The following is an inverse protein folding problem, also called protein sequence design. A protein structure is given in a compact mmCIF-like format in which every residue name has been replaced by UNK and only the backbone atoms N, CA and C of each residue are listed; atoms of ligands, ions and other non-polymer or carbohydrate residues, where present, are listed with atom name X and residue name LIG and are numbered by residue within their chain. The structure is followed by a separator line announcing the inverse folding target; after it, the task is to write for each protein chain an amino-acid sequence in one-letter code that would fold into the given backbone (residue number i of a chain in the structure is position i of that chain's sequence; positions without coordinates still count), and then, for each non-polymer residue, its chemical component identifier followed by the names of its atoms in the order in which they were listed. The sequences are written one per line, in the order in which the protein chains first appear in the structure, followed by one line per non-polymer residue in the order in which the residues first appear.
data_IF_085428482261
#
_entry.id   IF_085428482261
#
_cell.length_a   1.000
_cell.length_b   1.000
_cell.length_c   1.000
_cell.angle_alpha   90.00
_cell.angle_beta   90.00
_cell.angle_gamma   90.00
#
_symmetry.space_group_name_H-M   'P 1'
#
loop_
_entity.id
_entity.type
_entity.pdbx_description
1 polymer ?
#
# COMPACT_ATOMS: atom_id res chain seq x y z
N UNK A 1 -32.98 11.98 -107.17
CA UNK A 1 -31.20 11.66 -105.90
C UNK A 1 -32.45 11.84 -104.41
N UNK A 2 -32.36 10.57 -103.92
CA UNK A 2 -32.00 10.17 -102.36
C UNK A 2 -32.69 10.59 -101.26
N UNK A 3 -34.18 10.14 -101.47
CA UNK A 3 -35.24 10.22 -100.11
C UNK A 3 -35.41 8.99 -99.72
N UNK A 4 -34.82 8.29 -99.09
CA UNK A 4 -35.16 7.09 -98.39
C UNK A 4 -34.26 7.00 -97.36
N UNK A 5 -34.11 7.04 -96.40
CA UNK A 5 -33.96 6.44 -94.59
C UNK A 5 -35.39 5.99 -94.45
N UNK A 6 -35.26 4.34 -94.27
CA UNK A 6 -36.04 3.43 -93.42
C UNK A 6 -36.55 3.89 -92.30
N UNK A 7 -37.39 4.46 -92.10
CA UNK A 7 -37.78 4.43 -90.55
C UNK A 7 -38.12 3.14 -90.46
N UNK A 8 -37.62 2.59 -89.46
CA UNK A 8 -37.74 0.56 -89.71
C UNK A 8 -37.03 0.30 -88.23
N UNK A 9 -38.07 0.60 -87.12
CA UNK A 9 -38.01 0.55 -85.62
C UNK A 9 -38.77 -1.23 -86.48
N UNK A 10 -38.04 -2.22 -85.23
CA UNK A 10 -38.29 -3.03 -84.26
C UNK A 10 -37.57 -3.63 -83.33
N UNK A 11 -37.43 -2.85 -82.07
CA UNK A 11 -37.23 -4.25 -80.84
C UNK A 11 -37.56 -3.55 -79.71
N UNK A 12 -38.07 -4.23 -78.96
CA UNK A 12 -38.86 -3.46 -77.13
C UNK A 12 -37.75 -3.48 -76.52
N UNK A 13 -38.31 -2.31 -75.80
CA UNK A 13 -37.26 -2.19 -74.19
C UNK A 13 -36.69 -3.57 -73.57
N UNK A 14 -35.73 -2.96 -72.77
CA UNK A 14 -35.71 -3.34 -71.09
C UNK A 14 -35.41 -2.10 -70.60
N UNK A 15 -36.00 -1.06 -70.39
CA UNK A 15 -35.04 -0.47 -68.88
C UNK A 15 -35.24 -1.33 -67.76
N UNK A 16 -34.39 -0.92 -66.48
CA UNK A 16 -33.80 -0.15 -65.70
C UNK A 16 -32.80 -1.07 -65.33
N UNK A 17 -31.23 -1.28 -65.28
CA UNK A 17 -31.05 -2.09 -64.05
C UNK A 17 -29.39 -1.16 -63.96
N UNK A 18 -28.98 -0.31 -63.84
CA UNK A 18 -27.57 0.40 -64.09
C UNK A 18 -27.88 1.93 -62.94
N UNK A 19 -28.90 2.10 -62.58
CA UNK A 19 -29.50 2.94 -61.60
C UNK A 19 -29.37 2.19 -60.32
N UNK A 20 -29.47 1.33 -59.97
CA UNK A 20 -29.87 -0.19 -58.66
C UNK A 20 -28.21 -0.23 -58.27
N UNK A 21 -26.81 -0.04 -58.85
CA UNK A 21 -25.93 0.42 -58.30
C UNK A 21 -24.82 1.49 -57.77
N UNK A 22 -25.46 2.23 -57.79
CA UNK A 22 -24.82 3.64 -57.44
C UNK A 22 -24.85 4.33 -56.78
N UNK A 23 -26.15 3.53 -55.66
CA UNK A 23 -26.67 3.50 -54.29
C UNK A 23 -26.70 2.78 -53.74
N UNK A 24 -25.65 2.14 -53.42
CA UNK A 24 -25.42 0.92 -52.29
C UNK A 24 -23.80 1.07 -51.78
N UNK A 25 -23.09 2.25 -52.24
CA UNK A 25 -21.80 2.21 -51.27
C UNK A 25 -21.27 3.74 -50.70
N UNK A 26 -22.26 4.91 -51.37
CA UNK A 26 -21.65 6.19 -50.78
C UNK A 26 -22.96 7.18 -49.91
N UNK A 27 -23.69 6.58 -49.06
CA UNK A 27 -24.65 6.62 -47.78
C UNK A 27 -24.72 5.96 -46.90
N UNK A 28 -22.84 6.08 -46.32
CA UNK A 28 -22.86 5.58 -44.91
C UNK A 28 -21.52 7.29 -44.77
N UNK A 29 -23.03 7.99 -43.77
CA UNK A 29 -22.63 8.90 -43.07
C UNK A 29 -23.57 8.76 -42.15
N UNK A 30 -22.58 9.60 -40.99
CA UNK A 30 -22.96 8.11 -39.63
C UNK A 30 -24.32 7.86 -39.19
N UNK A 31 -24.54 7.08 -38.46
CA UNK A 31 -25.51 6.66 -37.63
C UNK A 31 -25.63 7.72 -36.67
N UNK A 32 -25.93 8.75 -36.69
CA UNK A 32 -26.04 9.55 -35.79
C UNK A 32 -27.36 9.50 -35.40
N UNK A 33 -27.56 8.77 -33.99
CA UNK A 33 -28.94 8.75 -33.28
C UNK A 33 -29.29 7.35 -33.38
N UNK A 34 -28.41 6.37 -33.10
CA UNK A 34 -28.67 5.16 -32.65
C UNK A 34 -29.73 5.48 -31.53
N UNK A 35 -30.84 5.50 -31.39
CA UNK A 35 -31.67 5.60 -30.26
C UNK A 35 -31.00 4.26 -29.25
N UNK A 36 -29.81 4.39 -28.27
CA UNK A 36 -29.55 3.89 -28.00
C UNK A 36 -30.65 3.42 -26.87
N UNK A 37 -31.17 1.82 -27.10
CA UNK A 37 -32.21 0.84 -26.34
C UNK A 37 -31.66 1.11 -25.11
N UNK A 38 -32.66 1.42 -23.96
CA UNK A 38 -32.10 1.90 -22.60
C UNK A 38 -31.37 0.71 -22.02
N UNK A 39 -31.82 -0.38 -22.58
CA UNK A 39 -30.53 -1.77 -22.42
C UNK A 39 -29.43 -1.53 -22.63
N UNK A 40 -28.87 -1.42 -23.57
CA UNK A 40 -27.56 -1.16 -23.88
C UNK A 40 -26.93 0.26 -22.80
N UNK A 41 -27.56 1.32 -22.40
CA UNK A 41 -27.59 2.14 -21.24
C UNK A 41 -27.14 1.40 -20.03
N UNK A 42 -28.05 0.69 -19.71
CA UNK A 42 -28.29 0.03 -18.21
C UNK A 42 -27.02 -0.60 -17.91
N UNK A 43 -26.45 -1.67 -18.48
CA UNK A 43 -25.09 -1.80 -18.51
C UNK A 43 -23.87 -1.41 -18.23
N UNK A 44 -23.59 -0.38 -19.07
CA UNK A 44 -22.26 0.36 -18.36
C UNK A 44 -22.93 1.49 -16.93
N UNK A 45 -24.01 1.91 -17.00
CA UNK A 45 -24.28 2.42 -15.95
C UNK A 45 -24.07 1.63 -14.34
N UNK A 46 -24.86 0.74 -14.74
CA UNK A 46 -24.54 -0.42 -13.51
C UNK A 46 -23.19 -0.87 -13.13
N UNK A 47 -22.28 -0.74 -13.98
CA UNK A 47 -20.87 -1.33 -13.65
C UNK A 47 -19.94 0.17 -13.02
N UNK A 48 -20.68 1.21 -13.58
CA UNK A 48 -20.20 2.77 -13.39
C UNK A 48 -20.29 2.90 -11.99
N UNK A 49 -21.82 2.13 -11.30
CA UNK A 49 -22.54 2.52 -9.82
C UNK A 49 -21.47 1.38 -9.21
N UNK A 50 -21.50 0.33 -9.24
CA UNK A 50 -20.69 -0.46 -8.68
C UNK A 50 -19.29 -0.08 -8.19
N UNK A 51 -18.64 0.48 -9.43
CA UNK A 51 -17.54 0.84 -9.14
C UNK A 51 -17.01 2.22 -8.27
N UNK A 52 -17.96 3.10 -8.57
CA UNK A 52 -18.45 4.28 -7.61
C UNK A 52 -18.19 3.72 -6.35
N UNK A 53 -19.41 3.02 -5.84
CA UNK A 53 -19.44 1.83 -4.73
C UNK A 53 -18.32 1.39 -4.12
N UNK A 54 -17.80 0.64 -4.78
CA UNK A 54 -16.61 0.19 -4.44
C UNK A 54 -14.91 0.86 -4.01
N UNK A 55 -15.03 2.02 -4.77
CA UNK A 55 -13.91 3.18 -4.65
C UNK A 55 -14.45 3.81 -2.96
N UNK A 56 -15.48 4.17 -3.07
CA UNK A 56 -16.07 5.04 -2.02
C UNK A 56 -16.27 4.40 -0.40
N UNK A 57 -16.57 2.40 -0.38
CA UNK A 57 -16.25 1.88 0.54
C UNK A 57 -14.58 1.79 0.58
N UNK A 58 -13.76 1.64 -0.37
CA UNK A 58 -12.56 1.44 0.10
C UNK A 58 -12.02 2.71 0.73
N UNK A 59 -12.45 3.85 0.23
CA UNK A 59 -12.21 4.81 0.77
C UNK A 59 -12.13 4.99 2.42
N UNK A 60 -13.53 5.20 2.72
CA UNK A 60 -14.13 4.57 3.93
C UNK A 60 -12.98 3.21 5.07
N UNK A 61 -12.99 2.58 4.73
CA UNK A 61 -12.18 1.39 4.77
C UNK A 61 -10.95 1.59 5.30
N UNK A 62 -10.41 2.27 4.41
CA UNK A 62 -8.94 3.08 4.69
C UNK A 62 -8.85 3.85 5.92
N UNK A 63 -9.78 5.05 5.78
CA UNK A 63 -9.91 6.26 6.85
C UNK A 63 -10.34 5.20 8.21
N UNK A 64 -11.25 4.29 8.37
CA UNK A 64 -11.46 3.72 9.60
C UNK A 64 -9.97 2.84 9.93
N UNK A 65 -9.26 2.42 9.24
CA UNK A 65 -8.55 1.50 9.34
C UNK A 65 -7.44 2.46 10.39
N UNK A 66 -6.96 3.55 9.49
CA UNK A 66 -6.24 4.74 10.10
C UNK A 66 -6.79 5.20 11.39
N UNK A 67 -7.83 5.06 11.52
CA UNK A 67 -8.46 5.48 12.90
C UNK A 67 -8.57 4.71 14.11
N UNK A 68 -8.69 3.29 13.43
CA UNK A 68 -8.72 2.39 14.35
C UNK A 68 -6.91 2.16 14.99
N UNK A 69 -6.01 2.13 13.60
CA UNK A 69 -4.60 2.15 14.06
C UNK A 69 -4.11 3.16 15.22
N UNK A 70 -4.89 4.14 14.85
CA UNK A 70 -4.54 5.61 15.64
C UNK A 70 -4.71 5.30 17.29
N UNK A 71 -5.76 4.64 17.48
CA UNK A 71 -5.95 4.39 19.06
C UNK A 71 -5.07 3.65 19.47
N UNK A 72 -5.25 2.01 18.74
CA UNK A 72 -4.13 1.04 18.82
C UNK A 72 -2.85 1.71 19.47
N UNK A 73 -2.58 2.16 18.52
CA UNK A 73 -1.00 2.73 18.51
C UNK A 73 -0.62 3.23 19.75
N UNK A 74 -1.69 4.63 19.97
CA UNK A 74 -1.48 5.36 21.49
C UNK A 74 -1.47 4.31 22.68
N UNK A 75 -2.51 3.26 22.75
CA UNK A 75 -2.24 2.41 23.67
C UNK A 75 -0.51 1.93 24.19
N UNK A 76 -0.28 1.33 22.89
CA UNK A 76 1.24 0.89 22.45
C UNK A 76 2.11 1.86 23.36
N UNK A 77 2.11 3.10 22.50
CA UNK A 77 2.63 4.10 23.20
C UNK A 77 2.74 4.49 24.86
N UNK A 78 1.67 4.07 25.14
CA UNK A 78 1.53 4.80 26.56
C UNK A 78 2.60 3.51 27.53
N UNK A 79 2.46 2.38 27.08
CA UNK A 79 2.95 1.09 27.22
C UNK A 79 4.63 1.13 27.14
N UNK A 80 5.05 2.12 26.35
CA UNK A 80 6.28 2.13 25.77
C UNK A 80 6.92 2.97 27.10
N UNK A 81 6.18 4.05 27.21
CA UNK A 81 6.95 5.49 27.49
C UNK A 81 6.81 4.99 29.36
N UNK A 82 5.61 3.80 29.66
CA UNK A 82 6.41 3.27 31.30
C UNK A 82 7.46 2.71 30.87
N UNK A 83 7.77 1.89 30.16
CA UNK A 83 8.84 1.32 30.38
C UNK A 83 10.21 2.24 30.11
N UNK A 84 10.10 3.12 29.08
CA UNK A 84 10.90 4.28 29.52
C UNK A 84 11.32 4.57 30.65
N UNK A 85 10.38 4.89 31.19
CA UNK A 85 10.12 5.45 32.73
C UNK A 85 11.30 4.14 33.85
N UNK A 86 10.54 2.90 33.76
CA UNK A 86 11.39 2.65 34.32
C UNK A 86 12.95 1.90 34.20
N UNK A 87 13.33 1.85 32.92
CA UNK A 87 14.50 1.86 32.19
C UNK A 87 15.52 3.14 32.80
N UNK A 88 15.02 4.12 33.26
CA UNK A 88 15.74 5.58 33.25
C UNK A 88 15.86 5.08 34.97
N UNK A 89 15.15 4.71 35.78
CA UNK A 89 15.03 4.42 37.12
C UNK A 89 16.23 3.37 37.52
N UNK A 90 15.89 2.30 36.84
CA UNK A 90 17.05 1.27 36.59
C UNK A 90 18.07 1.39 36.84
N UNK A 91 18.27 2.56 35.51
CA UNK A 91 19.79 2.61 35.19
C UNK A 91 20.41 3.65 36.46
N UNK A 92 19.57 4.13 37.06
CA UNK A 92 19.72 4.76 38.14
C UNK A 92 20.53 4.01 39.30
N UNK A 93 19.71 3.44 39.48
CA UNK A 93 19.92 2.07 40.71
C UNK A 93 20.83 1.45 40.54
N UNK A 94 21.15 1.52 39.00
CA UNK A 94 22.62 0.43 39.20
C UNK A 94 23.77 0.99 38.91
N UNK A 95 23.12 2.68 38.53
CA UNK A 95 25.30 3.33 39.14
C UNK A 95 24.71 3.69 40.29
N UNK A 96 24.37 3.79 41.08
CA UNK A 96 24.11 3.87 42.80
C UNK A 96 24.74 2.44 43.11
N UNK A 97 24.44 1.39 42.40
CA UNK A 97 25.00 0.10 43.21
C UNK A 97 26.31 -0.32 42.86
N UNK A 98 26.62 0.32 41.31
CA UNK A 98 28.01 0.59 41.02
C UNK A 98 28.79 0.92 41.90
N UNK A 99 28.27 2.56 42.38
CA UNK A 99 29.04 3.42 43.40
C UNK A 99 29.11 2.68 44.87
N UNK A 100 28.11 2.04 45.27
CA UNK A 100 28.61 1.15 46.55
C UNK A 100 29.29 -0.12 46.85
N UNK A 101 29.46 -0.26 45.65
CA UNK A 101 29.85 -1.70 45.51
C UNK A 101 31.36 -1.17 44.66
N UNK A 102 31.73 -0.03 44.21
CA UNK A 102 33.18 0.14 43.28
C UNK A 102 34.09 -0.58 44.25
N UNK A 103 34.66 -0.62 45.15
CA UNK A 103 35.27 -0.91 46.67
C UNK A 103 35.75 -0.18 47.69
N UNK A 104 34.77 0.69 48.10
CA UNK A 104 35.65 1.92 48.97
C UNK A 104 34.68 1.37 50.65
N UNK A 105 33.39 0.83 50.19
CA UNK A 105 32.94 0.04 51.55
C UNK A 105 33.36 -1.14 51.95
N UNK A 106 33.45 -1.96 50.71
CA UNK A 106 34.17 -3.01 51.30
C UNK A 106 35.75 -3.65 51.81
N UNK A 107 36.32 -2.46 51.15
CA UNK A 107 37.50 -2.44 51.29
C UNK A 107 37.58 -1.54 52.90
N UNK A 108 36.75 -0.50 53.06
CA UNK A 108 37.02 0.00 54.45
C UNK A 108 36.25 -0.70 55.88
N UNK A 109 35.56 -1.41 55.01
CA UNK A 109 34.52 -2.39 56.01
C UNK A 109 35.74 -3.85 56.47
N UNK A 110 36.35 -4.57 55.54
CA UNK A 110 37.70 -5.26 55.48
C UNK A 110 38.59 -4.34 55.98
N UNK A 111 39.37 -3.47 56.40
CA UNK A 111 40.26 -2.80 56.84
C UNK A 111 39.76 -2.35 58.85
N UNK A 112 38.74 -1.99 58.39
CA UNK A 112 38.26 -1.53 59.85
C UNK A 112 37.45 -2.44 60.54
N UNK A 113 36.93 -3.52 60.07
CA UNK A 113 36.46 -4.36 61.07
C UNK A 113 37.16 -5.63 60.98
N UNK A 114 37.74 -6.35 59.85
CA UNK A 114 38.36 -7.06 59.51
C UNK A 114 40.26 -7.35 60.08
N UNK A 115 40.24 -6.04 60.30
CA UNK A 115 41.67 -5.39 59.93
C UNK A 115 43.03 -6.17 59.22
N UNK A 116 41.86 -6.58 57.51
CA UNK A 116 42.33 -6.74 57.01
C UNK A 116 43.38 -5.49 56.16
N UNK A 117 44.60 -5.63 55.56
CA UNK A 117 45.95 -4.82 54.95
C UNK A 117 45.58 -5.63 53.50
N UNK A 118 45.75 -4.60 52.61
CA UNK A 118 46.44 -5.58 51.05
C UNK A 118 48.00 -6.14 51.20
N UNK A 119 47.96 -7.35 50.61
CA UNK A 119 49.12 -8.15 50.85
C UNK A 119 50.40 -7.38 49.78
N UNK A 120 51.33 -7.38 50.26
CA UNK A 120 52.27 -6.62 49.55
C UNK A 120 52.87 -7.79 48.58
N UNK A 121 53.60 -7.93 47.62
CA UNK A 121 54.36 -8.36 46.39
C UNK A 121 54.80 -9.75 47.07
N UNK A 122 55.55 -9.76 48.02
CA UNK A 122 56.37 -10.36 48.61
C UNK A 122 55.59 -11.73 48.90
N UNK A 123 54.48 -11.55 49.16
CA UNK A 123 53.43 -12.47 50.03
C UNK A 123 52.63 -13.13 48.95
N UNK A 124 52.35 -13.45 47.60
CA UNK A 124 51.85 -13.60 46.47
C UNK A 124 52.64 -15.16 46.17
N UNK A 125 51.62 -16.21 46.65
CA UNK A 125 51.64 -17.11 46.44
C UNK A 125 51.03 -17.67 45.11
N UNK A 126 51.94 -18.00 43.96
CA UNK A 126 51.30 -18.53 42.77
C UNK A 126 51.14 -20.05 42.77
N UNK A 127 50.27 -20.83 43.70
CA UNK A 127 50.01 -22.37 43.68
C UNK A 127 49.55 -22.98 41.54
N UNK A 128 50.40 -23.68 40.73
CA UNK A 128 49.93 -24.28 39.70
C UNK A 128 49.40 -25.61 40.01
N UNK A 129 48.08 -25.87 39.59
CA UNK A 129 47.20 -27.16 39.83
C UNK A 129 47.82 -27.93 38.35
N UNK A 130 48.86 -28.83 38.57
CA UNK A 130 49.58 -29.55 37.41
C UNK A 130 48.59 -30.87 37.46
N UNK A 131 48.30 -31.28 36.50
CA UNK A 131 47.31 -32.05 35.59
C UNK A 131 47.55 -33.55 35.50
#
# INVERSE_FOLDING_TARGET
MWFKRKQKQPEAAPAPKKAAKLKKEKAKAPEMTRLMTGEELARPICISVVLVIAITASALSVIYSAFEYRDLFNRQQVLVTQWDEFQVEWGQLLLEESALGANNRVERVASKQLAMMSPETNMIEIVQYER
#
